data_IF_631558911013
#
_entry.id   IF_631558911013
#
_cell.length_a   1.000
_cell.length_b   1.000
_cell.length_c   1.000
_cell.angle_alpha   90.00
_cell.angle_beta   90.00
_cell.angle_gamma   90.00
#
_symmetry.space_group_name_H-M   'P 1'
#
loop_
_entity.id
_entity.type
_entity.pdbx_description
1 polymer ?
#
# COMPACT_ATOMS: atom_id res chain seq x y z
N UNK A 1 13.12 -15.27 13.33
CA UNK A 1 12.12 -15.75 12.53
C UNK A 1 13.00 -15.82 11.56
N UNK A 2 12.56 -16.86 10.47
CA UNK A 2 13.28 -17.65 9.13
C UNK A 2 12.61 -16.64 8.00
N UNK A 3 13.19 -17.34 6.91
CA UNK A 3 12.78 -15.98 5.36
C UNK A 3 11.73 -16.16 4.82
N UNK A 4 11.22 -17.25 5.00
CA UNK A 4 9.94 -17.92 4.98
C UNK A 4 8.50 -17.06 5.66
N UNK A 5 8.55 -16.94 7.48
CA UNK A 5 8.12 -16.27 7.83
C UNK A 5 8.19 -14.77 7.58
N UNK A 6 9.34 -14.19 7.48
CA UNK A 6 9.70 -12.94 6.81
C UNK A 6 8.76 -12.41 5.87
N UNK A 7 8.95 -13.08 4.83
CA UNK A 7 8.38 -12.90 3.67
C UNK A 7 6.79 -12.57 3.59
N UNK A 8 6.11 -13.80 4.53
CA UNK A 8 4.46 -13.91 4.28
C UNK A 8 3.98 -12.81 5.60
N UNK A 9 4.76 -12.32 6.34
CA UNK A 9 4.59 -11.27 7.54
C UNK A 9 4.91 -9.88 6.53
N UNK A 10 5.69 -9.65 6.01
CA UNK A 10 5.83 -8.38 4.57
C UNK A 10 5.23 -8.44 3.71
N UNK A 11 4.84 -10.05 3.09
CA UNK A 11 2.91 -9.33 2.10
C UNK A 11 2.12 -8.99 2.67
N UNK A 12 1.95 -10.02 3.79
CA UNK A 12 0.21 -9.61 4.54
C UNK A 12 0.57 -7.95 5.12
N UNK A 13 1.71 -7.90 5.47
CA UNK A 13 1.92 -5.98 6.15
C UNK A 13 1.56 -5.09 4.88
N UNK A 14 1.99 -5.26 3.80
CA UNK A 14 1.76 -4.49 2.37
C UNK A 14 0.42 -4.68 2.07
N UNK A 15 -0.71 -5.51 2.15
CA UNK A 15 -1.78 -5.49 1.36
C UNK A 15 -2.25 -4.79 2.78
N UNK A 16 -1.82 -5.04 4.01
CA UNK A 16 -3.00 -4.19 4.65
C UNK A 16 -2.57 -2.55 4.83
N UNK A 17 -1.36 -2.66 4.71
CA UNK A 17 -1.51 -0.93 4.78
C UNK A 17 -1.80 0.08 3.52
N UNK A 18 -2.14 -0.82 1.88
CA UNK A 18 -2.83 -0.71 1.12
C UNK A 18 -4.15 -0.62 1.30
N UNK A 19 -4.85 -1.46 1.66
CA UNK A 19 -6.52 -1.95 2.07
C UNK A 19 -6.55 -0.24 2.92
N UNK A 20 -5.94 0.10 4.26
CA UNK A 20 -5.95 0.81 4.92
C UNK A 20 -6.05 2.47 4.50
N UNK A 21 -5.34 2.32 3.75
CA UNK A 21 -5.41 3.49 2.57
C UNK A 21 -6.37 3.77 1.58
N UNK A 22 -6.47 3.04 1.11
CA UNK A 22 -7.96 2.91 0.31
C UNK A 22 -9.15 3.15 1.30
N UNK A 23 -9.18 2.73 2.23
CA UNK A 23 -10.34 3.19 3.57
C UNK A 23 -10.09 4.49 3.76
N UNK A 24 -9.35 5.21 3.94
CA UNK A 24 -9.25 6.61 4.68
C UNK A 24 -9.12 7.49 3.32
N UNK A 25 -8.67 6.60 2.31
CA UNK A 25 -8.14 8.06 1.08
C UNK A 25 -9.69 8.52 0.49
N UNK A 26 -10.38 9.14 0.92
CA UNK A 26 -11.89 9.49 0.65
C UNK A 26 -11.93 10.80 -0.43
N UNK A 27 -10.77 11.37 -0.82
CA UNK A 27 -10.74 12.16 -1.80
C UNK A 27 -10.26 11.51 -3.17
N UNK A 28 -9.93 10.04 -3.22
CA UNK A 28 -9.06 9.43 -4.48
C UNK A 28 -7.66 10.32 -4.45
N UNK A 29 -7.21 10.75 -3.22
CA UNK A 29 -5.89 12.06 -3.25
C UNK A 29 -4.66 10.96 -3.80
N UNK A 30 -4.91 9.65 -3.36
CA UNK A 30 -4.00 8.67 -3.50
C UNK A 30 -4.10 7.52 -4.57
N UNK A 31 -2.82 7.81 -5.39
CA UNK A 31 -2.78 6.46 -6.22
C UNK A 31 -2.20 5.43 -5.53
N UNK A 32 -1.98 4.29 -5.41
CA UNK A 32 -1.91 2.72 -4.79
C UNK A 32 -1.58 1.91 -6.02
N UNK A 33 -0.08 1.28 -6.31
CA UNK A 33 0.18 0.92 -6.67
C UNK A 33 1.56 -0.25 -6.02
N UNK A 34 1.06 -1.59 -6.65
CA UNK A 34 2.30 -2.87 -6.21
C UNK A 34 2.99 -3.37 -7.42
N UNK A 35 3.93 -2.95 -7.35
CA UNK A 35 5.25 -3.45 -7.90
C UNK A 35 6.10 -4.57 -7.57
N UNK A 36 5.70 -5.91 -7.37
CA UNK A 36 5.80 -6.96 -7.00
C UNK A 36 5.87 -6.66 -5.34
N UNK A 37 7.05 -6.88 -4.22
CA UNK A 37 6.90 -6.79 -2.91
C UNK A 37 7.57 -4.92 -2.68
N UNK A 38 6.85 -4.10 -3.51
CA UNK A 38 7.05 -2.57 -3.19
C UNK A 38 6.02 -1.90 -3.45
N UNK A 39 5.42 -1.36 -2.31
CA UNK A 39 4.50 -0.50 -2.24
C UNK A 39 4.77 0.62 -2.27
N UNK A 40 3.89 1.43 -3.56
CA UNK A 40 4.29 2.82 -4.33
C UNK A 40 3.01 3.61 -3.69
N UNK A 41 3.22 4.91 -3.64
CA UNK A 41 1.78 5.85 -2.65
C UNK A 41 2.23 6.81 -3.85
N UNK A 42 1.38 7.15 -4.54
CA UNK A 42 1.37 8.53 -5.95
C UNK A 42 0.07 9.31 -5.16
N UNK A 43 0.59 10.48 -4.95
CA UNK A 43 -0.46 11.73 -4.24
C UNK A 43 -0.75 12.38 -5.68
N UNK A 44 -1.77 12.13 -6.06
CA UNK A 44 -2.76 13.13 -6.98
C UNK A 44 -3.14 14.27 -6.39
N UNK A 45 -2.47 15.58 -6.67
CA UNK A 45 -2.74 16.78 -6.36
C UNK A 45 -3.87 17.22 -7.47
N UNK A 46 -5.20 17.37 -6.73
CA UNK A 46 -6.82 17.40 -7.32
C UNK A 46 -6.79 19.15 -7.35
N UNK A 47 -6.21 19.82 -8.43
CA UNK A 47 -6.29 21.20 -8.72
C UNK A 47 -8.18 20.72 -8.76
N UNK A 48 -8.86 22.02 -7.64
CA UNK A 48 -9.70 22.50 -8.19
C UNK A 48 -9.72 23.95 -8.72
#
# INVERSE_FOLDING_TARGET
MNNSEFSKIAETTIAYIADKIEEQDEEASIDIDLQGDILILILIKVYM
#
